data_IF_684930458700
#
_entry.id   IF_684930458700
#
_cell.length_a   1.000
_cell.length_b   1.000
_cell.length_c   1.000
_cell.angle_alpha   90.00
_cell.angle_beta   90.00
_cell.angle_gamma   90.00
#
_symmetry.space_group_name_H-M   'P 1'
#
loop_
_entity.id
_entity.type
_entity.pdbx_description
1 polymer ?
#
# COMPACT_ATOMS: atom_id res chain seq x y z
N UNK A 1 23.00 5.94 -27.09
CA UNK A 1 22.24 6.30 -25.51
C UNK A 1 20.70 5.85 -25.59
N UNK A 2 20.57 4.72 -26.01
CA UNK A 2 18.86 3.92 -25.90
C UNK A 2 18.37 4.40 -24.71
N UNK A 3 16.93 4.63 -25.14
CA UNK A 3 16.19 4.35 -23.10
C UNK A 3 15.57 2.95 -23.07
N UNK A 4 16.06 2.21 -21.83
CA UNK A 4 15.80 1.26 -21.61
C UNK A 4 13.92 0.97 -21.74
N UNK A 5 13.14 0.90 -22.92
CA UNK A 5 11.84 0.35 -22.83
C UNK A 5 12.04 -0.94 -22.46
N UNK A 6 11.72 -1.40 -20.86
CA UNK A 6 10.66 -2.50 -20.49
C UNK A 6 10.20 -3.11 -21.16
N UNK A 7 10.02 -3.77 -22.95
CA UNK A 7 8.78 -4.48 -22.70
C UNK A 7 8.45 -5.33 -21.83
N UNK A 8 7.12 -5.23 -20.97
CA UNK A 8 6.91 -6.01 -20.19
C UNK A 8 6.19 -7.17 -20.88
N UNK A 9 6.73 -8.09 -20.71
CA UNK A 9 5.94 -9.50 -21.38
C UNK A 9 4.54 -9.21 -20.52
N UNK A 10 3.49 -9.91 -21.88
CA UNK A 10 2.31 -10.35 -21.01
C UNK A 10 2.70 -11.39 -19.28
N UNK A 11 2.50 -10.59 -18.42
CA UNK A 11 2.63 -11.68 -17.33
C UNK A 11 1.20 -12.72 -17.47
N UNK A 12 1.70 -14.04 -17.21
CA UNK A 12 0.56 -15.31 -17.38
C UNK A 12 -0.64 -14.56 -16.28
N UNK A 13 -1.41 -14.78 -16.37
CA UNK A 13 -2.85 -14.64 -15.48
C UNK A 13 -2.52 -15.77 -14.63
N UNK A 14 -2.56 -15.52 -13.46
CA UNK A 14 -2.17 -16.24 -11.88
C UNK A 14 -3.53 -16.39 -11.57
N UNK A 15 -4.56 -17.50 -11.79
CA UNK A 15 -5.41 -18.16 -11.46
C UNK A 15 -6.26 -17.32 -9.80
N UNK A 16 -6.85 -16.18 -10.65
CA UNK A 16 -7.49 -15.26 -9.48
C UNK A 16 -8.70 -16.66 -8.67
N UNK A 17 -8.67 -16.74 -7.42
CA UNK A 17 -9.56 -17.79 -6.36
C UNK A 17 -10.89 -16.70 -6.50
N UNK A 18 -11.43 -17.10 -7.38
CA UNK A 18 -13.06 -16.47 -7.25
C UNK A 18 -13.01 -17.92 -6.31
N UNK A 19 -12.99 -17.79 -5.06
CA UNK A 19 -13.54 -19.07 -4.01
C UNK A 19 -14.17 -17.75 -3.05
N UNK A 20 -15.29 -18.32 -2.86
CA UNK A 20 -16.27 -17.64 -1.71
C UNK A 20 -15.55 -17.77 -0.21
N UNK A 21 -14.36 -18.11 0.06
CA UNK A 21 -13.11 -17.46 1.00
C UNK A 21 -13.07 -16.61 1.50
N UNK A 22 -13.77 -16.22 2.14
CA UNK A 22 -13.57 -14.96 2.84
C UNK A 22 -12.15 -14.89 3.43
N UNK A 23 -11.63 -13.77 2.76
CA UNK A 23 -10.12 -13.36 3.29
C UNK A 23 -9.94 -12.75 4.56
N UNK A 24 -8.27 -13.38 5.48
CA UNK A 24 -8.38 -12.67 6.64
C UNK A 24 -9.09 -11.16 6.77
N UNK A 25 -9.49 -11.19 8.06
CA UNK A 25 -9.61 -9.73 9.18
C UNK A 25 -8.61 -9.23 9.26
N UNK A 26 -9.00 -8.09 9.81
CA UNK A 26 -7.81 -7.39 10.53
C UNK A 26 -8.11 -7.14 12.05
N UNK A 27 -7.07 -7.06 12.58
CA UNK A 27 -7.12 -6.62 14.17
C UNK A 27 -7.59 -5.67 14.36
N UNK A 28 -8.44 -4.95 15.32
CA UNK A 28 -8.71 -3.64 15.78
C UNK A 28 -7.49 -3.53 17.03
N UNK A 29 -6.49 -2.19 16.51
CA UNK A 29 -5.21 -2.00 17.67
C UNK A 29 -6.24 -0.79 18.43
N UNK A 30 -7.02 -0.93 18.36
CA UNK A 30 -7.36 0.21 19.42
C UNK A 30 -7.83 1.77 18.19
N UNK A 31 -9.25 1.31 18.58
CA UNK A 31 -10.28 2.56 17.81
C UNK A 31 -9.59 2.76 15.99
N UNK A 32 -8.92 1.83 15.59
CA UNK A 32 -8.42 1.74 14.57
C UNK A 32 -8.90 0.92 13.00
N UNK A 33 -10.76 0.54 13.33
CA UNK A 33 -11.32 0.32 12.66
C UNK A 33 -11.77 0.55 11.49
N UNK A 34 -11.90 2.18 11.41
CA UNK A 34 -12.06 2.97 9.93
C UNK A 34 -10.63 2.79 9.51
N UNK A 35 -9.64 2.86 10.06
CA UNK A 35 -8.32 2.40 8.91
C UNK A 35 -8.25 1.20 8.12
N UNK A 36 -8.55 -0.11 9.35
CA UNK A 36 -9.07 -1.50 8.57
C UNK A 36 -10.36 -1.37 7.85
N UNK A 37 -11.17 -0.57 8.18
CA UNK A 37 -12.44 -0.65 6.76
C UNK A 37 -11.99 -0.08 5.55
N UNK A 38 -10.79 0.81 5.25
CA UNK A 38 -10.41 1.01 4.43
C UNK A 38 -9.51 0.28 4.02
N UNK A 39 -8.53 -0.39 4.62
CA UNK A 39 -7.91 -1.17 3.55
C UNK A 39 -8.76 -2.72 3.28
N UNK A 40 -9.58 -3.15 3.85
CA UNK A 40 -10.11 -4.21 2.85
C UNK A 40 -11.24 -4.03 2.08
N UNK A 41 -11.48 -1.97 2.02
CA UNK A 41 -12.00 -2.07 1.17
C UNK A 41 -11.38 -1.51 -0.70
N UNK A 42 -9.71 -1.10 -0.13
CA UNK A 42 -9.04 -1.34 -1.02
C UNK A 42 -8.95 -2.41 -2.02
N UNK A 43 -8.45 -3.33 -0.87
CA UNK A 43 -7.80 -4.88 -1.56
C UNK A 43 -9.34 -5.43 -2.35
N UNK A 44 -10.58 -5.21 -1.79
CA UNK A 44 -11.87 -5.52 -2.81
C UNK A 44 -11.29 -4.97 -3.98
N UNK A 45 -10.99 -3.70 -4.72
CA UNK A 45 -10.94 -3.43 -5.64
C UNK A 45 -9.89 -4.13 -6.45
N UNK A 46 -10.46 -5.02 -7.36
CA UNK A 46 -8.98 -6.19 -8.07
C UNK A 46 -8.08 -5.73 -8.99
N UNK A 47 -8.27 -4.77 -9.40
CA UNK A 47 -7.10 -3.95 -10.15
C UNK A 47 -6.13 -3.57 -9.05
N UNK A 48 -6.20 -2.76 -8.46
CA UNK A 48 -5.94 -2.56 -7.29
C UNK A 48 -4.67 -2.98 -6.47
N UNK A 49 -5.92 -4.46 -5.69
CA UNK A 49 -5.10 -5.39 -5.32
C UNK A 49 -4.04 -6.33 -6.24
N UNK A 50 -4.42 -6.53 -7.60
CA UNK A 50 -3.78 -7.46 -8.28
C UNK A 50 -2.36 -6.09 -9.03
N UNK A 51 -2.16 -4.83 -8.83
CA UNK A 51 -1.15 -4.32 -9.14
C UNK A 51 0.12 -4.41 -7.88
N UNK A 52 -0.72 -4.44 -6.24
CA UNK A 52 -0.46 -4.57 -5.21
C UNK A 52 0.39 -5.77 -5.20
N UNK A 53 0.19 -6.94 -5.95
CA UNK A 53 0.25 -8.40 -5.60
C UNK A 53 1.88 -8.43 -6.56
N UNK A 54 2.11 -7.78 -7.93
CA UNK A 54 2.89 -7.76 -8.27
C UNK A 54 4.03 -6.97 -8.37
N UNK A 55 3.73 -6.55 -7.65
CA UNK A 55 5.16 -5.67 -7.16
C UNK A 55 5.88 -5.86 -6.07
N UNK A 56 7.35 -6.31 -6.22
CA UNK A 56 8.86 -6.64 -5.54
C UNK A 56 9.09 -5.80 -4.72
N UNK A 57 9.76 -5.94 -3.65
CA UNK A 57 10.84 -5.15 -3.03
C UNK A 57 11.62 -4.20 -3.29
N UNK A 58 11.74 -4.41 -4.42
CA UNK A 58 12.88 -3.83 -5.26
C UNK A 58 12.13 -2.19 -6.14
N UNK A 59 11.10 -2.83 -6.42
CA UNK A 59 10.47 -1.35 -6.74
C UNK A 59 10.04 -0.62 -5.45
N UNK A 60 10.55 -0.82 -4.69
CA UNK A 60 10.58 0.67 -3.47
C UNK A 60 12.05 1.18 -3.03
N UNK A 61 12.91 0.84 -3.64
CA UNK A 61 13.93 0.82 -3.34
C UNK A 61 14.82 2.40 -2.90
N UNK A 62 14.08 3.41 -4.02
CA UNK A 62 14.26 4.86 -4.61
C UNK A 62 13.25 5.28 -3.99
N UNK A 63 12.08 5.02 -3.22
CA UNK A 63 11.03 5.52 -2.30
C UNK A 63 11.57 6.28 -1.37
N UNK A 64 12.91 5.60 -0.31
CA UNK A 64 13.27 5.89 0.73
C UNK A 64 14.12 7.13 0.45
N UNK A 65 15.13 7.57 -0.93
CA UNK A 65 15.73 8.52 -0.67
C UNK A 65 15.34 9.91 -0.39
N UNK A 66 15.10 10.59 -0.09
CA UNK A 66 14.50 11.97 0.07
C UNK A 66 15.60 13.40 0.48
N UNK A 67 15.79 14.13 -0.74
CA UNK A 67 17.11 14.97 -0.74
C UNK A 67 16.81 15.85 0.64
N UNK A 68 15.25 16.10 1.23
CA UNK A 68 14.85 16.58 2.58
C UNK A 68 15.17 16.10 3.29
N UNK A 69 16.48 15.43 3.90
CA UNK A 69 16.89 14.84 4.71
C UNK A 69 18.53 15.26 5.39
N UNK A 70 18.53 16.72 5.09
CA UNK A 70 19.75 16.77 5.91
C UNK A 70 19.45 16.41 7.71
N UNK A 71 19.21 15.72 8.18
CA UNK A 71 19.12 15.41 9.78
C UNK A 71 19.02 13.81 9.75
N UNK A 72 19.60 13.20 10.83
CA UNK A 72 20.48 11.54 10.75
C UNK A 72 19.24 10.77 10.90
N UNK A 73 19.01 9.67 10.82
CA UNK A 73 18.74 8.21 11.36
C UNK A 73 17.46 8.26 11.92
N UNK A 74 16.49 8.22 10.95
CA UNK A 74 15.01 7.73 10.92
C UNK A 74 14.55 6.94 9.38
N UNK A 75 15.07 5.59 9.32
CA UNK A 75 14.63 4.49 8.44
C UNK A 75 13.37 5.23 7.30
N UNK A 76 13.57 6.03 6.29
CA UNK A 76 12.50 5.95 5.41
C UNK A 76 11.40 4.72 5.55
N UNK A 77 9.94 4.66 5.98
CA UNK A 77 9.20 3.43 5.75
C UNK A 77 8.41 3.93 4.70
N UNK A 78 8.44 3.45 3.93
CA UNK A 78 7.29 3.70 2.55
C UNK A 78 6.05 2.94 2.85
N UNK A 79 4.98 3.88 2.74
CA UNK A 79 3.55 3.62 2.87
C UNK A 79 3.29 2.93 1.99
N UNK A 80 3.60 2.83 0.44
CA UNK A 80 3.03 2.03 -0.31
C UNK A 80 3.97 0.51 -0.67
N UNK A 81 5.36 0.43 -0.02
CA UNK A 81 6.15 -0.45 0.57
C UNK A 81 5.00 -1.72 1.74
N UNK A 82 5.08 -1.02 2.79
CA UNK A 82 3.92 -1.58 4.01
C UNK A 82 2.56 -2.21 3.85
N UNK A 83 2.22 -1.55 2.72
CA UNK A 83 0.61 -1.93 1.99
C UNK A 83 0.86 -3.34 1.05
N UNK A 84 1.89 -2.86 0.62
CA UNK A 84 2.33 -4.39 -0.60
C UNK A 84 2.07 -5.65 0.32
N UNK A 85 3.36 -5.25 1.44
CA UNK A 85 3.63 -6.20 2.25
C UNK A 85 1.91 -6.92 3.05
N UNK A 86 1.80 -5.99 3.36
CA UNK A 86 -0.21 -6.43 3.74
C UNK A 86 -0.68 -7.09 3.17
N UNK A 87 -0.74 -6.41 1.89
CA UNK A 87 -2.04 -7.29 1.11
C UNK A 87 -1.01 -8.66 0.52
N UNK A 88 -0.47 -8.77 0.60
CA UNK A 88 0.76 -9.98 0.41
C UNK A 88 0.41 -11.04 1.66
N UNK A 89 0.24 -10.50 2.67
CA UNK A 89 -0.22 -11.28 3.68
C UNK A 89 -1.41 -11.62 4.24
N UNK A 90 -2.28 -11.32 3.13
CA UNK A 90 -3.63 -11.17 3.72
C UNK A 90 -3.68 -12.44 2.45
N UNK A 91 -2.87 -11.99 1.15
CA UNK A 91 -3.77 -12.98 0.22
C UNK A 91 -2.90 -14.84 0.69
N UNK A 92 -1.90 -14.65 1.67
CA UNK A 92 -1.20 -16.01 1.56
C UNK A 92 -1.92 -16.41 3.34
N UNK A 93 -3.27 -15.73 3.95
CA UNK A 93 -3.17 -16.07 5.33
C UNK A 93 -4.66 -16.50 5.49
N UNK A 94 -5.57 -17.76 6.36
CA UNK A 94 -6.44 -17.16 6.73
C UNK A 94 -6.63 -16.84 8.17
N UNK A 95 -6.00 -16.34 8.77
CA UNK A 95 -6.38 -15.80 10.45
C UNK A 95 -5.78 -14.33 10.17
N UNK A 96 -6.78 -13.79 10.81
CA UNK A 96 -6.70 -12.02 10.89
C UNK A 96 -5.24 -11.38 11.51
N UNK A 97 -5.01 -10.76 10.55
CA UNK A 97 -3.51 -10.02 10.46
C UNK A 97 -3.84 -8.35 11.51
N UNK A 98 -2.33 -8.67 11.69
CA UNK A 98 -1.89 -6.99 12.92
C UNK A 98 -1.42 -6.14 11.50
N UNK A 99 -2.04 -5.10 11.63
CA UNK A 99 -1.30 -4.11 10.43
C UNK A 99 -0.55 -2.76 10.96
N UNK A 100 -0.15 -3.24 11.90
CA UNK A 100 1.11 -2.19 12.36
C UNK A 100 1.87 -1.72 11.82
N UNK A 101 2.79 -1.98 10.98
CA UNK A 101 3.79 -1.09 10.62
C UNK A 101 3.06 -0.30 9.31
N UNK A 102 1.95 -1.06 8.62
CA UNK A 102 1.04 -0.06 7.75
C UNK A 102 0.38 1.45 8.04
N UNK A 103 0.07 0.92 9.31
CA UNK A 103 -0.42 2.18 11.01
C UNK A 103 0.27 3.03 10.83
N UNK A 104 1.63 2.46 11.53
CA UNK A 104 2.80 3.28 11.85
C UNK A 104 3.35 4.43 10.74
N UNK A 105 3.11 3.66 9.52
CA UNK A 105 3.60 4.55 8.21
C UNK A 105 2.72 5.49 7.64
N UNK A 106 1.41 5.34 7.67
CA UNK A 106 0.47 6.34 7.87
C UNK A 106 0.53 7.80 8.90
N UNK A 107 0.76 6.97 10.04
CA UNK A 107 0.52 7.58 11.25
C UNK A 107 2.24 9.31 10.67
N UNK A 108 3.54 8.46 10.77
CA UNK A 108 4.07 9.08 10.08
C UNK A 108 4.00 9.88 8.89
N UNK A 109 3.63 9.85 8.31
CA UNK A 109 3.10 10.80 6.88
C UNK A 109 1.80 11.56 7.45
N UNK A 110 1.08 11.11 8.88
CA UNK A 110 0.36 12.31 8.83
C UNK A 110 -0.59 12.01 10.48
N UNK A 111 0.64 12.85 11.13
CA UNK A 111 0.65 12.45 12.97
C UNK A 111 -0.52 12.79 13.21
N UNK A 112 -1.77 13.50 13.04
CA UNK A 112 -3.13 13.98 13.70
C UNK A 112 -3.76 12.45 13.25
N UNK A 113 -3.62 10.99 12.80
CA UNK A 113 -4.05 9.71 12.58
C UNK A 113 -3.54 9.09 13.39
N UNK A 114 -2.61 9.38 14.16
CA UNK A 114 -2.11 8.88 15.52
C UNK A 114 -3.19 9.21 16.70
N UNK A 115 -2.51 8.40 17.71
CA UNK A 115 -3.27 8.76 19.28
C UNK A 115 -4.39 7.88 20.05
N UNK A 116 -4.72 6.64 19.24
CA UNK A 116 -5.97 5.73 19.66
C UNK A 116 -7.38 6.42 19.59
N UNK A 117 -7.39 7.67 18.97
CA UNK A 117 -9.09 8.18 18.76
C UNK A 117 -9.35 7.83 17.27
N UNK A 118 -10.55 7.71 17.79
CA UNK A 118 -11.23 7.53 16.27
C UNK A 118 -11.52 8.16 15.16
N UNK A 119 -11.64 7.75 13.93
CA UNK A 119 -11.24 8.76 12.30
C UNK A 119 -12.41 8.77 11.33
N UNK A 120 -12.56 9.63 10.91
CA UNK A 120 -13.11 9.56 9.52
C UNK A 120 -12.69 8.49 8.91
N UNK A 121 -13.05 7.64 8.12
CA UNK A 121 -12.64 6.68 7.17
C UNK A 121 -12.36 6.89 5.98
N UNK A 122 -13.16 7.96 5.50
CA UNK A 122 -13.23 8.88 4.33
C UNK A 122 -12.25 9.76 4.19
N UNK A 123 -11.51 10.39 5.25
CA UNK A 123 -10.27 11.29 6.02
C UNK A 123 -9.21 10.39 5.45
N UNK A 124 -8.78 9.20 6.17
CA UNK A 124 -8.09 8.12 6.33
C UNK A 124 -8.02 7.64 4.38
N UNK A 125 -8.87 7.37 3.98
CA UNK A 125 -8.97 6.92 2.33
C UNK A 125 -8.41 7.72 1.49
N UNK A 126 -8.53 9.08 1.58
CA UNK A 126 -8.30 10.31 1.00
C UNK A 126 -6.74 10.26 1.24
N UNK A 127 -5.88 10.59 2.27
CA UNK A 127 -4.73 10.49 3.07
C UNK A 127 -3.63 9.38 2.22
N UNK A 128 -4.54 8.51 2.34
CA UNK A 128 -3.74 6.56 2.06
C UNK A 128 -3.58 7.24 0.48
N UNK A 129 -4.30 7.49 -0.22
CA UNK A 129 -4.44 7.25 -1.78
C UNK A 129 -3.87 8.55 -2.22
N UNK A 130 -3.87 9.68 -1.62
CA UNK A 130 -2.72 10.98 -2.05
C UNK A 130 -1.43 10.44 -1.61
N UNK A 131 -0.86 9.80 -0.39
CA UNK A 131 0.29 9.32 -0.28
C UNK A 131 1.13 8.33 -1.22
N UNK A 132 0.06 7.50 -1.69
CA UNK A 132 0.64 6.62 -2.32
C UNK A 132 0.61 6.84 -3.81
N UNK A 133 -0.04 7.98 -4.69
CA UNK A 133 0.16 8.82 -5.42
C UNK A 133 1.47 9.23 -5.41
N UNK A 134 1.85 10.02 -4.24
CA UNK A 134 3.03 10.99 -4.05
C UNK A 134 4.27 9.92 -4.42
N UNK A 135 4.03 9.15 -3.89
CA UNK A 135 5.14 7.96 -4.01
C UNK A 135 5.73 7.48 -5.20
N UNK A 136 4.52 6.99 -6.00
CA UNK A 136 4.51 6.48 -6.96
C UNK A 136 4.63 7.37 -8.06
N UNK A 137 4.40 8.72 -8.14
CA UNK A 137 4.86 10.02 -8.66
C UNK A 137 6.57 10.05 -8.78
N UNK A 138 6.57 10.15 -7.80
CA UNK A 138 8.23 9.96 -7.20
C UNK A 138 9.21 8.96 -7.65
N UNK A 139 9.07 7.72 -7.73
CA UNK A 139 9.35 6.86 -8.45
C UNK A 139 9.48 6.42 -9.46
N UNK A 140 8.48 7.34 -10.45
CA UNK A 140 8.41 7.38 -11.92
C UNK A 140 7.73 5.99 -12.35
N UNK A 141 7.00 5.18 -10.93
CA UNK A 141 6.55 3.90 -11.32
C UNK A 141 4.84 4.39 -11.89
N UNK A 142 4.02 5.56 -12.46
CA UNK A 142 3.28 5.89 -12.87
C UNK A 142 2.72 4.87 -13.82
N UNK A 143 1.51 3.84 -13.50
CA UNK A 143 0.76 3.45 -14.73
C UNK A 143 0.64 4.56 -15.55
N UNK A 144 0.59 4.55 -16.78
CA UNK A 144 0.16 5.22 -17.93
C UNK A 144 -1.29 5.09 -17.82
N UNK A 145 -2.22 6.15 -17.93
CA UNK A 145 -3.88 6.44 -17.70
C UNK A 145 -4.16 5.54 -18.67
N UNK A 146 -5.46 4.75 -17.84
CA UNK A 146 -6.25 3.94 -19.24
C UNK A 146 -6.55 5.13 -20.23
N UNK A 147 -6.42 4.20 -21.27
CA UNK A 147 -6.43 4.53 -22.79
C UNK A 147 -7.96 5.03 -22.76
N UNK A 148 -8.72 6.06 -23.49
CA UNK A 148 -9.88 6.64 -23.28
C UNK A 148 -10.67 5.31 -24.02
#
# INVERSE_FOLDING_TARGET
>A
KSPFFRTQMPRKPRDVILSGVVGPGLVNMGNTCFFNAVVQALKAVKVFNEYFLELEEADFKHLGDSEDEKEGSIRNISLSRELMRLLTAMHNSERPLRPSELYFALCRCFPRLGGFVQHDAQECLHLLLDRLHYEFKRSGNYPPPPLP
#
